data_IF_661503608310
#
_entry.id   IF_661503608310
#
_cell.length_a   1.000
_cell.length_b   1.000
_cell.length_c   1.000
_cell.angle_alpha   90.00
_cell.angle_beta   90.00
_cell.angle_gamma   90.00
#
_symmetry.space_group_name_H-M   'P 1'
#
loop_
_entity.id
_entity.type
_entity.pdbx_description
1 polymer ?
#
# COMPACT_ATOMS: atom_id res chain seq x y z
N UNK A 1 -6.32 -19.07 47.69
CA UNK A 1 -7.39 -18.47 47.53
C UNK A 1 -7.87 -18.00 45.81
N UNK A 2 -8.77 -18.24 45.34
CA UNK A 2 -8.90 -17.75 44.23
C UNK A 2 -9.07 -16.32 43.94
N UNK A 3 -8.97 -15.38 43.24
CA UNK A 3 -9.68 -14.50 42.11
C UNK A 3 -9.51 -14.95 40.93
N UNK A 4 -10.70 -15.71 40.56
CA UNK A 4 -11.24 -15.90 38.94
C UNK A 4 -10.97 -14.75 38.34
N UNK A 5 -9.93 -14.14 37.46
CA UNK A 5 -10.45 -13.05 36.45
C UNK A 5 -11.01 -13.76 35.18
N UNK A 6 -12.51 -13.46 35.48
CA UNK A 6 -13.17 -13.36 34.14
C UNK A 6 -13.37 -12.62 32.90
N UNK A 7 -12.23 -12.51 32.41
CA UNK A 7 -12.38 -11.71 31.15
C UNK A 7 -11.12 -11.96 30.57
N UNK A 8 -11.12 -12.55 29.47
CA UNK A 8 -9.85 -13.51 28.26
C UNK A 8 -9.14 -12.32 27.49
N UNK A 9 -9.92 -11.34 27.32
CA UNK A 9 -9.31 -10.05 26.48
C UNK A 9 -8.65 -9.13 27.01
N UNK A 10 -8.26 -9.28 28.64
CA UNK A 10 -7.23 -8.20 29.10
C UNK A 10 -5.92 -8.69 28.82
N UNK A 11 -5.32 -8.66 28.00
CA UNK A 11 -3.81 -9.02 28.42
C UNK A 11 -3.01 -7.59 28.21
N UNK A 12 -2.79 -7.41 29.46
CA UNK A 12 -2.30 -6.00 29.69
C UNK A 12 -0.42 -6.15 29.01
N UNK A 13 -0.19 -5.08 28.60
CA UNK A 13 0.78 -4.06 27.97
C UNK A 13 2.43 -5.33 27.85
N UNK A 14 2.74 -5.01 26.43
CA UNK A 14 3.89 -5.34 25.73
C UNK A 14 3.80 -6.33 24.93
N UNK A 15 3.45 -7.61 25.10
CA UNK A 15 3.58 -8.90 24.01
C UNK A 15 2.05 -8.58 23.15
N UNK A 16 1.05 -7.85 22.97
CA UNK A 16 0.00 -7.54 22.01
C UNK A 16 0.15 -7.21 20.99
N UNK A 17 0.98 -6.41 20.45
CA UNK A 17 1.05 -5.61 19.26
C UNK A 17 1.21 -7.00 18.06
N UNK A 18 2.79 -6.75 18.36
CA UNK A 18 2.87 -8.43 17.18
C UNK A 18 1.81 -9.34 17.15
N UNK A 19 1.12 -9.77 18.17
CA UNK A 19 0.33 -10.65 17.79
C UNK A 19 -1.26 -10.09 17.35
N UNK A 20 -1.15 -8.93 17.40
CA UNK A 20 -2.43 -8.30 16.80
C UNK A 20 -1.86 -7.96 14.78
N UNK A 21 -1.08 -7.65 14.94
CA UNK A 21 -0.33 -7.79 13.71
C UNK A 21 -1.02 -9.17 12.55
N UNK A 22 -0.09 -10.14 13.28
CA UNK A 22 -0.61 -11.67 12.46
C UNK A 22 -2.80 -11.93 12.38
N UNK A 23 -3.18 -10.97 13.75
CA UNK A 23 -4.63 -11.66 13.83
C UNK A 23 -5.69 -11.00 13.27
N UNK A 24 -5.49 -9.45 13.10
CA UNK A 24 -5.81 -8.66 13.01
C UNK A 24 -5.58 -7.34 12.77
N UNK A 25 -4.62 -7.52 11.62
CA UNK A 25 -3.60 -5.99 11.03
C UNK A 25 -4.87 -4.30 11.39
N UNK A 26 -6.33 -4.68 11.22
CA UNK A 26 -6.77 -3.54 11.21
C UNK A 26 -6.67 -3.20 12.74
N UNK A 27 -6.63 -3.82 13.59
CA UNK A 27 -6.90 -3.45 14.83
C UNK A 27 -5.56 -3.06 15.16
N UNK A 28 -4.59 -4.06 14.99
CA UNK A 28 -3.31 -3.39 15.02
C UNK A 28 -2.62 -2.02 14.52
N UNK A 29 -2.97 -1.51 13.29
CA UNK A 29 -2.92 -0.36 12.49
C UNK A 29 -3.49 0.87 13.43
N UNK A 30 -4.88 0.40 13.75
CA UNK A 30 -5.28 1.20 14.91
C UNK A 30 -4.89 1.74 16.34
N UNK A 31 -4.50 0.85 16.58
CA UNK A 31 -3.40 1.05 17.99
C UNK A 31 -2.21 1.30 17.78
N UNK A 32 -1.17 1.18 16.65
CA UNK A 32 -0.50 1.82 16.45
C UNK A 32 -0.17 2.90 16.56
N UNK A 33 -1.05 3.90 15.58
CA UNK A 33 -1.73 5.68 15.73
C UNK A 33 -1.99 5.74 16.78
N UNK A 34 -2.59 5.23 17.66
CA UNK A 34 -2.84 5.63 18.91
C UNK A 34 -1.55 5.87 19.40
N UNK A 35 -0.76 4.68 19.57
CA UNK A 35 0.22 4.85 20.26
C UNK A 35 1.36 5.98 19.68
N UNK A 36 1.62 6.60 18.51
CA UNK A 36 1.99 7.18 17.70
C UNK A 36 1.60 8.88 17.99
N UNK A 37 0.19 8.89 17.65
CA UNK A 37 -0.25 10.34 18.72
C UNK A 37 -0.35 10.17 19.93
N UNK A 38 -0.45 9.44 21.03
CA UNK A 38 -0.06 9.89 22.42
C UNK A 38 1.56 10.05 22.66
N UNK A 39 2.30 9.54 21.87
CA UNK A 39 3.92 9.77 21.47
C UNK A 39 4.90 8.91 22.66
N UNK A 40 3.89 7.29 22.81
CA UNK A 40 4.18 6.34 23.20
C UNK A 40 5.18 5.44 22.29
N UNK A 41 6.48 5.92 22.48
CA UNK A 41 7.34 5.21 21.14
C UNK A 41 7.80 3.93 21.87
N UNK A 42 7.96 4.16 23.00
CA UNK A 42 8.75 3.05 24.11
C UNK A 42 7.45 1.30 23.46
N UNK A 43 6.29 1.15 23.33
CA UNK A 43 5.40 0.46 23.22
C UNK A 43 4.95 0.22 21.50
N UNK A 44 5.59 0.75 20.68
CA UNK A 44 5.62 0.63 19.53
C UNK A 44 6.08 -0.91 18.99
N UNK A 45 5.94 -1.50 18.27
CA UNK A 45 5.79 -2.93 17.60
C UNK A 45 6.68 -1.82 16.04
N UNK A 46 7.81 -1.68 16.18
CA UNK A 46 8.66 -1.06 15.61
C UNK A 46 9.22 -2.46 14.39
N UNK A 47 9.73 -3.58 14.30
CA UNK A 47 9.71 -4.19 13.42
C UNK A 47 8.39 -4.35 12.43
N UNK A 48 7.05 -4.55 12.92
CA UNK A 48 6.26 -4.46 11.87
C UNK A 48 5.62 -2.95 11.09
N UNK A 49 6.04 -2.17 12.15
CA UNK A 49 5.73 -0.32 11.69
C UNK A 49 6.54 -0.66 10.28
N UNK A 50 8.33 -0.90 10.36
CA UNK A 50 9.19 -0.86 9.25
C UNK A 50 9.06 -1.44 8.25
N UNK A 51 8.36 -2.98 7.93
CA UNK A 51 8.27 -3.84 7.32
C UNK A 51 7.06 -2.92 6.36
N UNK A 52 5.86 -2.79 6.91
CA UNK A 52 4.66 -2.03 6.94
C UNK A 52 4.69 -0.68 6.04
N UNK A 53 5.86 0.06 6.51
CA UNK A 53 6.30 1.28 5.24
C UNK A 53 7.38 0.94 4.01
N UNK A 54 8.23 0.01 4.66
CA UNK A 54 8.92 -0.97 3.40
C UNK A 54 7.67 -1.34 2.42
N UNK A 55 6.87 -2.13 2.81
CA UNK A 55 5.38 -3.11 1.98
C UNK A 55 5.01 -1.25 0.88
N UNK A 56 4.92 -0.65 1.53
CA UNK A 56 4.43 0.68 1.00
C UNK A 56 5.38 1.28 -0.29
N UNK A 57 6.48 1.36 0.22
CA UNK A 57 7.28 1.49 -0.61
C UNK A 57 7.46 0.88 -1.76
N UNK A 58 7.28 -0.53 -1.39
CA UNK A 58 7.21 -1.71 -2.41
C UNK A 58 6.26 -1.17 -3.31
N UNK A 59 5.15 -1.42 -2.59
CA UNK A 59 3.37 -1.34 -3.43
C UNK A 59 3.32 -0.24 -4.31
N UNK A 60 3.74 0.77 -3.81
CA UNK A 60 4.01 2.12 -4.64
C UNK A 60 4.41 1.74 -5.58
N UNK A 61 5.96 1.42 -5.76
CA UNK A 61 6.74 1.03 -6.83
C UNK A 61 6.19 -0.35 -8.49
N UNK A 62 5.71 -0.89 -7.46
CA UNK A 62 4.73 -2.73 -8.12
C UNK A 62 3.80 -1.13 -8.68
N UNK A 63 3.00 -0.75 -8.21
CA UNK A 63 1.59 -0.12 -8.80
C UNK A 63 2.45 0.90 -9.68
N UNK A 64 3.15 1.34 -9.86
CA UNK A 64 3.97 2.23 -10.96
C UNK A 64 4.07 1.70 -11.96
N UNK A 65 4.93 0.15 -12.02
CA UNK A 65 5.42 -0.64 -12.79
C UNK A 65 4.06 -1.18 -13.58
N UNK A 66 3.21 -1.77 -12.82
CA UNK A 66 2.15 -1.68 -13.40
C UNK A 66 0.92 -1.13 -14.35
N UNK A 67 1.16 0.08 -13.77
CA UNK A 67 0.54 1.00 -14.72
C UNK A 67 1.59 1.42 -15.96
N UNK A 68 2.79 1.53 -15.84
CA UNK A 68 3.58 1.78 -17.03
C UNK A 68 3.23 0.34 -17.90
N UNK A 69 3.24 -0.34 -17.32
CA UNK A 69 2.98 -1.56 -18.36
C UNK A 69 1.78 -2.03 -19.18
N UNK A 70 0.35 -1.46 -18.48
CA UNK A 70 -0.35 -0.67 -19.04
C UNK A 70 -0.92 -0.03 -19.77
N UNK A 71 0.23 1.10 -19.74
CA UNK A 71 0.82 2.49 -20.64
C UNK A 71 1.17 1.80 -22.17
N UNK A 72 2.27 0.92 -22.04
CA UNK A 72 3.18 0.50 -23.01
C UNK A 72 2.62 -0.58 -23.84
N UNK A 73 1.70 -1.52 -23.24
CA UNK A 73 0.49 -2.20 -23.65
C UNK A 73 -0.35 -1.45 -24.53
N UNK A 74 -1.06 -0.53 -24.44
CA UNK A 74 -2.28 0.02 -25.08
C UNK A 74 -1.74 0.81 -26.01
N UNK A 75 -0.65 1.72 -26.08
CA UNK A 75 0.46 1.91 -26.82
C UNK A 75 1.03 1.27 -28.20
N UNK A 76 1.14 -0.04 -27.80
CA UNK A 76 1.87 -1.48 -28.77
C UNK A 76 0.18 -1.41 -29.33
N UNK A 77 -0.57 -1.45 -28.83
CA UNK A 77 -2.85 -2.21 -29.70
C UNK A 77 -2.79 -1.19 -30.10
N UNK A 78 -2.81 0.43 -30.10
CA UNK A 78 -2.75 1.60 -30.94
C UNK A 78 -1.52 1.48 -31.96
N UNK A 79 -0.70 0.98 -32.37
CA UNK A 79 0.73 1.27 -32.98
C UNK A 79 -0.31 0.20 -34.12
N UNK A 80 0.32 -1.23 -33.61
CA UNK A 80 0.49 -2.39 -34.06
C UNK A 80 -1.19 -2.73 -34.83
N UNK A 81 -2.09 -3.17 -33.70
CA UNK A 81 -2.99 -4.09 -34.28
C UNK A 81 -4.13 -2.45 -35.21
N UNK A 82 -3.65 -2.49 -36.32
CA UNK A 82 -4.42 -1.47 -37.14
C UNK A 82 -5.84 -1.78 -37.13
N UNK A 83 -6.39 -3.12 -37.30
CA UNK A 83 -7.33 -3.78 -37.94
C UNK A 83 -8.37 -2.91 -36.45
N UNK A 84 -8.22 -3.52 -35.14
CA UNK A 84 -9.09 -3.47 -34.14
C UNK A 84 -8.93 -1.77 -33.32
N UNK A 85 -7.64 -0.77 -33.78
CA UNK A 85 -7.84 0.32 -33.30
C UNK A 85 -8.39 1.01 -34.23
N UNK A 86 -9.03 0.74 -35.15
CA UNK A 86 -10.25 1.66 -36.31
C UNK A 86 -11.46 1.56 -35.09
N UNK A 87 -11.77 0.76 -34.75
CA UNK A 87 -12.96 0.54 -33.43
C UNK A 87 -12.26 1.14 -32.09
N UNK A 88 -11.71 0.37 -31.43
CA UNK A 88 -11.20 0.75 -30.07
C UNK A 88 -10.50 2.04 -29.73
N UNK A 89 -10.20 2.82 -30.73
CA UNK A 89 -8.87 3.43 -30.65
C UNK A 89 -9.39 4.75 -29.41
N UNK A 90 -10.33 5.08 -29.45
CA UNK A 90 -11.01 6.43 -28.54
C UNK A 90 -11.08 5.66 -26.91
N UNK A 91 -11.31 4.37 -26.75
CA UNK A 91 -11.05 3.57 -25.49
C UNK A 91 -9.80 3.05 -24.88
N UNK A 92 -8.79 2.78 -26.03
CA UNK A 92 -7.64 2.72 -25.26
C UNK A 92 -6.82 4.07 -25.20
N UNK A 93 -6.93 5.01 -25.95
CA UNK A 93 -6.72 6.18 -25.82
C UNK A 93 -7.12 7.01 -24.16
N UNK A 94 -8.61 6.79 -24.20
CA UNK A 94 -9.29 7.08 -22.91
C UNK A 94 -8.33 6.13 -21.25
N UNK A 95 -8.17 5.02 -21.71
CA UNK A 95 -7.54 4.13 -20.43
C UNK A 95 -6.25 4.51 -20.45
N UNK A 96 -5.24 5.00 -21.63
CA UNK A 96 -3.53 5.61 -21.41
C UNK A 96 -3.86 6.75 -20.11
N UNK A 97 -4.87 7.93 -20.74
CA UNK A 97 -5.53 9.05 -19.87
C UNK A 97 -5.44 8.68 -18.35
N UNK A 98 -6.52 7.86 -18.25
CA UNK A 98 -6.32 7.36 -16.91
C UNK A 98 -5.52 7.18 -16.00
N UNK A 99 -4.73 5.94 -16.65
CA UNK A 99 -3.26 5.21 -16.42
C UNK A 99 -2.36 6.30 -15.71
N UNK A 100 -2.31 7.22 -16.84
CA UNK A 100 -0.92 8.10 -16.94
C UNK A 100 -1.92 9.35 -15.55
N UNK A 101 -2.80 9.28 -15.65
CA UNK A 101 -3.37 10.35 -14.00
C UNK A 101 -3.08 9.69 -13.09
N UNK A 102 -3.44 8.30 -13.03
CA UNK A 102 -3.05 7.28 -11.93
C UNK A 102 -2.09 7.22 -11.10
N UNK A 103 -0.88 7.04 -12.44
CA UNK A 103 0.74 7.50 -11.89
C UNK A 103 1.20 8.61 -11.68
N UNK A 104 0.61 9.52 -11.58
CA UNK A 104 0.76 10.83 -11.60
C UNK A 104 0.15 11.40 -10.28
N UNK A 105 -0.61 10.27 -9.55
CA UNK A 105 -0.91 10.03 -8.12
C UNK A 105 -0.16 9.27 -7.08
N UNK A 106 0.52 8.10 -7.93
CA UNK A 106 1.41 7.29 -6.93
C UNK A 106 2.83 7.59 -7.12
N UNK A 107 3.26 8.63 -8.47
CA UNK A 107 4.41 9.55 -8.24
C UNK A 107 4.73 9.87 -6.98
N UNK A 108 5.00 9.72 -6.12
CA UNK A 108 5.62 10.56 -4.61
C UNK A 108 6.61 11.28 -4.81
N UNK A 109 6.91 12.49 -4.03
CA UNK A 109 8.26 13.17 -4.18
C UNK A 109 9.62 11.98 -4.08
N UNK A 110 9.00 11.07 -2.86
CA UNK A 110 9.97 9.77 -3.09
C UNK A 110 10.53 9.46 -4.13
N UNK A 111 9.59 8.71 -4.48
CA UNK A 111 9.29 7.77 -5.88
C UNK A 111 10.03 8.38 -7.42
N UNK A 112 9.84 9.59 -6.84
CA UNK A 112 10.17 10.32 -8.14
C UNK A 112 11.65 10.40 -7.93
N UNK A 113 12.47 10.67 -7.06
CA UNK A 113 13.99 10.73 -7.01
C UNK A 113 14.43 9.64 -7.05
N UNK A 114 13.98 8.15 -6.29
CA UNK A 114 14.30 7.56 -6.84
C UNK A 114 14.86 7.02 -7.77
N UNK A 115 13.68 7.17 -8.83
CA UNK A 115 13.21 7.13 -10.21
C UNK A 115 14.61 7.52 -11.15
N UNK A 116 15.31 8.74 -10.78
CA UNK A 116 16.17 9.52 -11.03
C UNK A 116 17.58 9.14 -10.66
N UNK A 117 18.07 8.44 -9.70
CA UNK A 117 18.64 7.74 -9.56
C UNK A 117 19.22 6.63 -10.83
#
# INVERSE_FOLDING_TARGET
MKTLNQNPWQVEGEETLPLLYEIDQHLWLEETIKLLKENRLDQLDVIHLIEELESLSKRDKNRVSSLLEQVIRHLLLLHYWTTEAEINRNHWRAEIISFRTQLRKCLTTNLQNYLAE
#
